data_IF_999638064812
#
_entry.id   IF_999638064812
#
_cell.length_a   1.000
_cell.length_b   1.000
_cell.length_c   1.000
_cell.angle_alpha   90.00
_cell.angle_beta   90.00
_cell.angle_gamma   90.00
#
_symmetry.space_group_name_H-M   'P 1'
#
loop_
_entity.id
_entity.type
_entity.pdbx_description
1 polymer ?
#
# COMPACT_ATOMS: atom_id res chain seq x y z
N UNK A 1 9.55 16.57 10.71
CA UNK A 1 8.05 17.04 10.42
C UNK A 1 7.18 15.98 10.53
N UNK A 2 6.16 16.07 10.99
CA UNK A 2 4.65 14.85 10.63
C UNK A 2 4.58 15.25 9.17
N UNK A 3 3.73 14.18 8.34
CA UNK A 3 3.43 14.38 7.34
C UNK A 3 2.28 15.39 6.94
N UNK A 4 2.61 16.45 5.53
CA UNK A 4 1.75 17.44 5.72
C UNK A 4 0.43 17.60 5.14
N UNK A 5 0.04 16.52 4.82
CA UNK A 5 -1.33 16.39 4.62
C UNK A 5 -2.31 15.24 5.07
N UNK A 6 -3.31 15.39 5.82
CA UNK A 6 -4.42 14.89 6.43
C UNK A 6 -4.48 13.70 5.72
N UNK A 7 -4.14 12.38 6.18
CA UNK A 7 -4.75 11.01 5.33
C UNK A 7 -6.24 10.81 5.56
N UNK A 8 -7.03 10.41 4.78
CA UNK A 8 -8.15 10.48 5.41
C UNK A 8 -8.48 9.00 5.75
N UNK A 9 -8.92 8.84 6.87
CA UNK A 9 -9.42 7.38 7.38
C UNK A 9 -10.36 6.77 6.60
N UNK A 10 -10.10 4.88 6.66
CA UNK A 10 -10.64 4.45 6.20
C UNK A 10 -10.52 3.56 4.65
N UNK A 11 -11.21 2.57 4.29
CA UNK A 11 -10.90 1.53 3.65
C UNK A 11 -11.14 2.55 1.91
N UNK A 12 -9.64 2.53 1.46
CA UNK A 12 -9.99 2.87 -0.16
C UNK A 12 -9.32 2.29 -0.98
N UNK A 13 -8.99 2.63 -2.58
CA UNK A 13 -8.09 1.80 -2.98
C UNK A 13 -6.68 2.59 -3.44
N UNK A 14 -5.54 1.76 -3.12
CA UNK A 14 -4.20 1.84 -2.81
C UNK A 14 -3.62 3.03 -4.23
N UNK A 15 -4.43 3.02 -4.81
CA UNK A 15 -4.09 4.00 -6.21
C UNK A 15 -4.67 5.47 -5.61
N UNK A 16 -5.53 5.78 -4.85
CA UNK A 16 -6.16 6.94 -4.14
C UNK A 16 -5.56 7.28 -2.78
N UNK A 17 -4.51 6.71 -1.97
CA UNK A 17 -3.32 7.10 -0.92
C UNK A 17 -2.28 7.99 -1.71
N UNK A 18 -2.61 9.02 -1.35
CA UNK A 18 -1.85 9.70 -1.78
C UNK A 18 -0.50 9.71 -0.84
N UNK A 19 1.04 10.18 -1.86
CA UNK A 19 2.21 9.93 -0.98
C UNK A 19 2.50 11.64 -1.25
N UNK A 20 3.81 12.06 -0.26
CA UNK A 20 4.40 13.26 -0.69
C UNK A 20 5.49 12.61 -1.34
N UNK A 21 6.25 13.62 -2.06
CA UNK A 21 7.59 13.08 -3.25
C UNK A 21 8.55 12.16 -2.28
N UNK A 22 8.85 12.46 -0.72
CA UNK A 22 9.43 11.82 -0.13
C UNK A 22 9.03 10.60 0.87
N UNK A 23 7.50 9.94 0.65
CA UNK A 23 6.85 8.98 1.11
C UNK A 23 7.17 8.01 -0.17
N UNK A 24 7.47 7.13 0.90
CA UNK A 24 7.57 5.26 0.17
C UNK A 24 6.43 4.29 0.98
N UNK A 25 5.44 3.69 0.52
CA UNK A 25 5.26 2.71 1.43
C UNK A 25 6.01 1.44 1.26
N UNK A 26 5.76 0.83 2.45
CA UNK A 26 6.84 -0.30 2.96
C UNK A 26 6.03 -1.61 2.38
N UNK A 27 6.34 -2.76 2.34
CA UNK A 27 5.86 -3.90 2.08
C UNK A 27 5.70 -4.19 3.99
N UNK A 28 4.49 -5.50 4.00
CA UNK A 28 4.11 -6.37 4.88
C UNK A 28 2.66 -5.71 5.56
N UNK A 29 1.80 -4.79 4.49
CA UNK A 29 0.85 -4.71 5.05
C UNK A 29 -0.31 -5.63 4.06
N UNK A 30 -1.56 -5.39 4.89
CA UNK A 30 -2.61 -6.30 4.64
C UNK A 30 -3.57 -5.46 3.65
N UNK A 31 -4.16 -5.81 2.17
CA UNK A 31 -4.92 -5.52 1.40
C UNK A 31 -5.58 -6.12 0.84
N UNK A 32 -7.33 -5.61 0.75
CA UNK A 32 -8.30 -6.72 -0.25
C UNK A 32 -8.02 -6.38 -1.61
N UNK A 33 -8.14 -7.66 -2.22
CA UNK A 33 -8.19 -7.80 -3.42
C UNK A 33 -9.40 -8.62 -3.78
N UNK A 34 -10.19 -8.11 -4.62
CA UNK A 34 -11.66 -8.98 -4.50
C UNK A 34 -12.47 -9.82 -3.81
N UNK A 35 -11.88 -9.26 -2.51
CA UNK A 35 -12.97 -9.37 -1.33
C UNK A 35 -12.09 -10.27 -0.52
N UNK A 36 -10.62 -10.57 -1.42
CA UNK A 36 -10.20 -11.49 -0.08
C UNK A 36 -8.57 -10.61 0.52
N UNK A 37 -8.27 -10.82 1.73
CA UNK A 37 -7.10 -10.46 2.10
C UNK A 37 -6.03 -10.97 2.15
N UNK A 38 -5.13 -10.22 1.15
CA UNK A 38 -3.88 -10.55 0.34
C UNK A 38 -2.99 -10.02 1.33
N UNK A 39 -1.13 -10.06 1.66
CA UNK A 39 -0.12 -10.10 2.25
C UNK A 39 0.39 -8.77 1.57
N UNK A 40 0.53 -7.77 1.21
CA UNK A 40 1.57 -7.19 0.29
C UNK A 40 3.50 -7.37 0.44
N UNK A 41 3.90 -7.75 -0.19
CA UNK A 41 5.26 -8.24 0.23
C UNK A 41 6.37 -7.28 -0.95
N UNK A 42 5.72 -6.81 -1.59
CA UNK A 42 6.62 -5.61 -2.49
C UNK A 42 5.53 -4.39 -2.93
N UNK A 43 5.63 -3.05 -2.85
CA UNK A 43 5.55 -2.07 -3.38
C UNK A 43 5.89 -1.51 -4.76
N UNK A 44 5.52 -1.40 -6.03
CA UNK A 44 6.20 -0.66 -7.32
C UNK A 44 5.62 -0.01 -7.15
N UNK A 45 5.68 1.01 -8.83
CA UNK A 45 5.20 2.24 -9.56
C UNK A 45 3.85 2.34 -9.44
N UNK A 46 2.82 1.04 -10.13
CA UNK A 46 1.72 0.77 -10.35
C UNK A 46 1.23 -0.62 -9.69
N UNK A 47 1.84 -1.33 -9.26
CA UNK A 47 1.71 -2.64 -9.20
C UNK A 47 1.62 -2.88 -7.39
N UNK A 48 1.80 -4.29 -6.86
CA UNK A 48 2.07 -4.63 -6.22
C UNK A 48 2.67 -6.20 -6.29
N UNK A 49 3.46 -6.33 -5.27
CA UNK A 49 3.50 -8.00 -5.14
C UNK A 49 2.94 -8.47 -3.82
N UNK A 50 1.93 -9.61 -4.00
CA UNK A 50 1.51 -10.25 -2.57
C UNK A 50 1.86 -11.82 -2.55
N UNK A 51 1.62 -12.58 -1.71
CA UNK A 51 1.59 -13.50 -1.52
C UNK A 51 -0.32 -14.03 -1.33
N UNK A 52 -0.67 -14.91 -1.89
CA UNK A 52 -1.71 -15.60 -1.93
C UNK A 52 -1.74 -16.73 -1.26
N UNK A 53 -2.95 -17.42 -1.06
CA UNK A 53 -3.48 -18.64 0.19
C UNK A 53 -2.44 -19.45 -0.56
N UNK A 54 -2.06 -20.20 -1.65
CA UNK A 54 -0.85 -21.34 -1.86
C UNK A 54 0.53 -21.06 -1.46
N UNK A 55 0.44 -19.77 -1.06
CA UNK A 55 2.27 -19.53 -0.99
C UNK A 55 2.77 -18.99 -2.27
N UNK A 56 2.14 -18.86 -3.48
CA UNK A 56 2.48 -18.02 -5.03
C UNK A 56 2.37 -16.37 -4.92
N UNK A 57 3.52 -16.09 -5.17
CA UNK A 57 3.59 -14.62 -5.50
C UNK A 57 2.97 -14.18 -6.83
N UNK A 58 2.20 -13.23 -6.42
CA UNK A 58 1.29 -12.82 -7.90
C UNK A 58 1.40 -11.11 -7.54
N UNK A 59 0.94 -10.94 -8.59
CA UNK A 59 0.89 -8.97 -9.11
C UNK A 59 -0.56 -8.69 -9.12
N UNK A 60 -0.98 -7.25 -8.35
CA UNK A 60 -2.21 -6.50 -8.49
C UNK A 60 -1.77 -5.36 -8.62
N UNK A 61 -2.57 -4.65 -9.37
CA UNK A 61 -2.58 -3.41 -9.89
C UNK A 61 -2.93 -2.81 -8.57
N UNK A 62 -2.18 -1.07 -8.51
CA UNK A 62 -3.01 -0.44 -6.89
C UNK A 62 -4.54 0.32 -6.83
N UNK A 63 -4.77 0.27 -8.60
CA UNK A 63 -6.10 0.33 -8.83
C UNK A 63 -7.38 -0.65 -8.43
N UNK A 64 -6.61 -1.84 -8.03
CA UNK A 64 -7.81 -2.95 -7.64
C UNK A 64 -7.30 -3.54 -6.02
N UNK A 65 -6.77 -2.45 -5.77
CA UNK A 65 -6.40 -3.19 -3.86
C UNK A 65 -7.08 -1.98 -3.43
N UNK A 66 -7.74 -2.42 -2.02
CA UNK A 66 -8.33 -1.82 -1.08
C UNK A 66 -7.12 -2.31 0.70
N UNK A 67 -7.13 -0.53 0.98
CA UNK A 67 -6.46 -0.58 2.00
C UNK A 67 -7.12 -0.20 3.11
N UNK A 68 -6.95 -0.50 4.42
CA UNK A 68 -6.87 1.25 5.60
C UNK A 68 -6.06 2.33 4.91
N UNK A 69 -6.36 3.11 5.11
CA UNK A 69 -5.54 4.38 4.57
C UNK A 69 -4.37 4.90 5.67
N UNK A 70 -5.39 4.63 6.57
CA UNK A 70 -4.76 5.22 8.28
C UNK A 70 -3.44 4.21 8.22
N UNK A 71 -3.50 2.88 8.13
CA UNK A 71 -2.90 1.51 8.62
C UNK A 71 -1.44 1.52 7.97
N UNK A 72 -1.47 2.11 6.54
CA UNK A 72 -0.19 1.72 5.71
C UNK A 72 1.04 2.10 6.35
N UNK A 73 2.11 1.43 6.09
CA UNK A 73 3.48 1.27 6.37
C UNK A 73 4.06 2.36 6.13
N UNK A 74 3.93 3.79 6.11
CA UNK A 74 5.06 4.70 5.09
C UNK A 74 6.12 4.86 5.83
N UNK A 75 7.46 5.43 5.30
CA UNK A 75 8.42 5.55 5.65
C UNK A 75 8.69 6.89 4.98
N UNK A 76 9.38 8.09 5.35
CA UNK A 76 10.16 9.25 4.81
C UNK A 76 11.46 8.37 3.85
N UNK A 77 11.81 8.72 2.80
CA UNK A 77 13.08 8.49 2.35
C UNK A 77 14.17 9.95 3.11
N UNK A 78 14.33 9.66 4.29
CA UNK A 78 15.67 10.58 4.23
C UNK A 78 16.49 10.55 3.20
N UNK A 79 16.77 12.03 2.75
CA UNK A 79 18.00 12.85 2.35
C UNK A 79 18.97 11.99 3.05
N UNK A 80 19.54 11.53 2.65
CA UNK A 80 21.09 11.48 3.38
C UNK A 80 21.67 12.70 3.00
#
# INVERSE_FOLDING_TARGET
MPSTKPRPSGSRRLSEVELDEDEVLIEGFIAILDGTNVRITAVLERTCVYVDRGGDRRLARKTDLWVEADKLPIRRRGIG
#
